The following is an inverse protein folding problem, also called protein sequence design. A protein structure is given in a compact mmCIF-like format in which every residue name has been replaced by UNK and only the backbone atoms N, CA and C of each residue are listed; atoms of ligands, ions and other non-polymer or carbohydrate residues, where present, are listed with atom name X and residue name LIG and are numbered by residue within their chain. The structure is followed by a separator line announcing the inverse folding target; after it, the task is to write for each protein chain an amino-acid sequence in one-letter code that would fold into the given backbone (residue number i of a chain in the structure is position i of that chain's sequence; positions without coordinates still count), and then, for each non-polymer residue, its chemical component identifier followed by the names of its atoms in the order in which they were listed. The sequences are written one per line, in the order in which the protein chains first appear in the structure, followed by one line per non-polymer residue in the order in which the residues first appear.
data_IF_256057265927
#
_entry.id   IF_256057265927
#
_cell.length_a   1.000
_cell.length_b   1.000
_cell.length_c   1.000
_cell.angle_alpha   90.00
_cell.angle_beta   90.00
_cell.angle_gamma   90.00
#
_symmetry.space_group_name_H-M   'P 1'
#
loop_
_entity.id
_entity.type
_entity.pdbx_description
1 polymer ?
#
# COMPACT_ATOMS: atom_id res chain seq x y z
N UNK A 1 -50.04 -18.58 36.22
CA UNK A 1 -48.55 -17.63 36.54
C UNK A 1 -47.33 -18.21 35.65
N UNK A 2 -47.27 -17.66 34.61
CA UNK A 2 -46.20 -17.97 34.07
C UNK A 2 -45.61 -16.69 33.55
N UNK A 3 -44.08 -16.46 34.49
CA UNK A 3 -43.54 -15.25 34.27
C UNK A 3 -42.25 -15.38 33.36
N UNK A 4 -42.98 -14.80 32.03
CA UNK A 4 -41.47 -14.40 30.71
C UNK A 4 -40.42 -13.61 31.15
N UNK A 5 -39.18 -13.99 31.55
CA UNK A 5 -38.03 -13.24 31.26
C UNK A 5 -37.33 -12.94 29.82
N UNK A 6 -37.66 -11.33 29.58
CA UNK A 6 -37.98 -10.47 28.75
C UNK A 6 -35.75 -10.13 29.16
N UNK A 7 -35.21 -11.01 28.02
CA UNK A 7 -33.94 -11.16 28.19
C UNK A 7 -33.32 -9.83 27.18
N UNK A 8 -32.76 -8.80 28.12
CA UNK A 8 -32.18 -7.93 27.02
C UNK A 8 -31.01 -8.25 26.24
N UNK A 9 -30.90 -8.47 25.18
CA UNK A 9 -29.93 -8.15 23.95
C UNK A 9 -29.34 -7.13 24.17
N UNK A 10 -28.42 -6.81 25.25
CA UNK A 10 -27.42 -5.57 25.33
C UNK A 10 -26.48 -5.93 23.94
N UNK A 11 -26.23 -4.71 22.95
CA UNK A 11 -25.30 -4.81 21.70
C UNK A 11 -24.08 -4.86 22.46
N UNK A 12 -23.14 -5.48 22.74
CA UNK A 12 -21.82 -5.40 23.54
C UNK A 12 -20.81 -4.39 22.52
N UNK A 13 -21.00 -2.89 22.37
CA UNK A 13 -20.36 -2.58 22.28
C UNK A 13 -18.45 -2.33 22.15
N UNK A 14 -17.39 -2.24 21.76
CA UNK A 14 -16.41 -2.22 21.80
C UNK A 14 -15.69 -1.45 22.73
N UNK A 15 -14.77 -1.13 23.29
CA UNK A 15 -14.26 -0.27 24.17
C UNK A 15 -13.65 0.66 23.38
N UNK A 16 -14.13 1.92 23.26
CA UNK A 16 -13.46 3.31 22.57
C UNK A 16 -11.91 3.36 22.69
N UNK A 17 -11.27 2.33 21.28
CA UNK A 17 -10.25 3.06 21.50
C UNK A 17 -9.77 4.22 21.61
N UNK A 18 -8.63 4.51 22.40
CA UNK A 18 -7.84 5.53 22.36
C UNK A 18 -7.88 6.16 21.69
N UNK A 19 -8.32 7.41 21.12
CA UNK A 19 -7.28 8.11 19.83
C UNK A 19 -6.41 8.62 20.30
N UNK A 20 -5.24 8.51 19.58
CA UNK A 20 -3.96 8.41 20.14
C UNK A 20 -3.43 10.31 20.03
N UNK A 21 -3.33 10.66 21.08
CA UNK A 21 -2.55 12.16 20.50
C UNK A 21 -1.24 12.55 21.04
N UNK A 22 -0.41 11.45 20.16
CA UNK A 22 1.28 11.80 20.37
C UNK A 22 1.43 13.07 19.67
N UNK A 23 1.33 14.19 20.68
CA UNK A 23 1.73 15.27 19.59
C UNK A 23 3.25 15.50 20.11
N UNK A 24 4.20 16.08 19.10
CA UNK A 24 5.61 16.32 19.71
C UNK A 24 5.76 17.60 19.70
N UNK A 25 5.38 18.27 20.95
CA UNK A 25 6.17 19.35 20.97
C UNK A 25 5.58 20.78 20.42
N UNK A 26 4.91 21.59 20.50
CA UNK A 26 4.75 23.06 20.77
C UNK A 26 4.19 23.29 22.32
N UNK A 27 4.64 23.77 22.77
CA UNK A 27 4.59 24.79 24.36
C UNK A 27 3.91 25.99 24.02
N UNK A 28 2.38 25.64 24.22
CA UNK A 28 2.02 27.91 24.17
C UNK A 28 0.90 27.50 25.23
N UNK A 29 1.31 28.01 26.85
CA UNK A 29 0.65 27.82 28.03
C UNK A 29 -0.78 28.97 28.08
N UNK A 30 -1.90 28.65 28.15
CA UNK A 30 -2.70 29.08 28.60
C UNK A 30 -4.14 28.02 28.92
N UNK A 31 -4.23 28.75 30.73
CA UNK A 31 -4.94 27.22 31.59
C UNK A 31 -6.51 27.83 30.52
N UNK A 32 -7.32 26.85 30.44
CA UNK A 32 -9.18 27.05 31.00
C UNK A 32 -9.97 26.04 31.28
N UNK A 33 -10.80 26.23 32.30
CA UNK A 33 -11.64 25.28 32.69
C UNK A 33 -12.53 24.24 32.23
N UNK A 34 -13.03 23.46 32.64
CA UNK A 34 -13.77 22.75 32.25
C UNK A 34 -15.27 23.21 31.67
N UNK A 35 -15.43 22.33 30.45
CA UNK A 35 -16.75 21.98 30.04
C UNK A 35 -16.76 20.87 29.82
N UNK A 36 -17.95 19.53 30.67
CA UNK A 36 -18.27 18.59 30.07
C UNK A 36 -19.48 19.40 29.60
N UNK A 37 -19.39 18.78 28.26
CA UNK A 37 -21.58 18.41 27.40
C UNK A 37 -21.36 17.23 26.81
N UNK A 38 -22.80 16.71 26.97
CA UNK A 38 -22.66 15.65 26.22
C UNK A 38 -23.38 15.95 24.96
N UNK A 39 -23.10 15.41 23.34
CA UNK A 39 -23.91 15.13 22.43
C UNK A 39 -23.48 14.06 21.59
N UNK A 40 -23.80 12.92 21.33
CA UNK A 40 -23.50 11.96 20.79
C UNK A 40 -25.02 11.98 20.31
N UNK A 41 -24.80 11.17 18.88
CA UNK A 41 -26.09 11.15 17.63
C UNK A 41 -26.84 12.36 17.07
N UNK A 42 -25.70 12.85 15.87
CA UNK A 42 -26.74 12.26 14.38
C UNK A 42 -25.76 12.52 13.36
N UNK A 43 -25.62 11.25 12.86
CA UNK A 43 -24.89 11.15 11.01
C UNK A 43 -25.47 10.16 10.39
N UNK A 44 -26.65 9.97 9.92
CA UNK A 44 -26.93 9.19 9.28
C UNK A 44 -27.15 10.60 7.53
N UNK A 45 -26.48 9.73 6.71
CA UNK A 45 -26.40 10.20 5.04
C UNK A 45 -25.45 9.80 4.38
N UNK A 46 -24.66 8.81 4.93
CA UNK A 46 -23.80 8.17 3.45
C UNK A 46 -23.52 7.37 2.55
N UNK A 47 -24.90 6.88 1.96
CA UNK A 47 -25.35 5.97 1.15
C UNK A 47 -26.44 6.01 0.44
N UNK A 48 -26.76 7.19 -0.01
CA UNK A 48 -28.32 6.66 -1.04
C UNK A 48 -27.54 6.76 -2.42
N UNK A 49 -27.46 5.78 -3.62
CA UNK A 49 -27.44 5.24 -4.44
C UNK A 49 -26.31 4.47 -4.94
N UNK A 50 -27.43 3.24 -5.27
CA UNK A 50 -27.67 2.18 -6.28
C UNK A 50 -28.43 1.43 -6.56
N UNK A 51 -29.35 1.57 -7.30
CA UNK A 51 -30.27 0.79 -7.60
C UNK A 51 -30.16 -0.18 -8.56
N UNK A 52 -30.36 -1.30 -8.00
CA UNK A 52 -31.14 -2.44 -9.23
C UNK A 52 -31.11 -2.06 -10.42
N UNK A 53 -31.02 -3.14 -11.29
CA UNK A 53 -31.93 -3.29 -13.00
C UNK A 53 -30.32 -4.14 -13.81
N UNK A 54 -31.31 -5.39 -14.26
CA UNK A 54 -31.10 -6.21 -14.60
C UNK A 54 -30.60 -6.31 -15.91
N UNK A 55 -30.12 -7.80 -16.01
CA UNK A 55 -29.74 -8.79 -17.68
C UNK A 55 -30.12 -8.15 -18.74
N UNK A 56 -29.52 -8.15 -20.41
CA UNK A 56 -29.86 -9.11 -20.83
C UNK A 56 -28.84 -8.63 -22.59
N UNK A 57 -28.25 -9.54 -23.23
CA UNK A 57 -27.54 -9.27 -24.38
C UNK A 57 -28.10 -9.64 -25.65
N UNK A 58 -27.58 -9.43 -26.76
CA UNK A 58 -27.60 -10.80 -27.50
C UNK A 58 -25.88 -10.39 -28.38
N UNK A 59 -26.03 -12.03 -29.05
CA UNK A 59 -24.86 -12.36 -29.62
C UNK A 59 -25.19 -11.98 -30.97
N UNK A 60 -23.80 -11.79 -31.92
CA UNK A 60 -23.82 -12.24 -33.22
C UNK A 60 -22.22 -12.55 -34.03
N UNK A 61 -21.88 -13.93 -33.97
CA UNK A 61 -21.30 -14.32 -34.89
C UNK A 61 -20.29 -14.01 -35.98
N UNK A 62 -19.23 -14.85 -35.73
CA UNK A 62 -17.90 -14.79 -36.78
C UNK A 62 -18.21 -15.26 -37.44
N UNK A 63 -16.87 -14.25 -38.87
CA UNK A 63 -16.47 -14.99 -40.31
C UNK A 63 -14.81 -14.94 -39.71
N UNK A 64 -14.15 -16.25 -40.26
CA UNK A 64 -12.81 -16.31 -40.31
C UNK A 64 -12.73 -16.02 -41.59
N UNK A 65 -11.40 -15.59 -41.87
CA UNK A 65 -10.29 -16.02 -43.32
C UNK A 65 -9.13 -15.69 -42.75
N UNK A 66 -8.78 -17.04 -43.24
CA UNK A 66 -7.08 -17.47 -42.89
C UNK A 66 -6.36 -16.78 -44.32
N UNK A 67 -5.15 -16.33 -43.92
CA UNK A 67 -4.11 -16.22 -44.92
C UNK A 67 -2.71 -16.31 -44.15
N UNK A 68 -2.19 -17.19 -44.56
CA UNK A 68 -0.73 -17.52 -44.43
C UNK A 68 0.25 -16.46 -45.47
N UNK A 69 1.44 -17.15 -44.69
CA UNK A 69 2.73 -15.78 -44.79
C UNK A 69 3.11 -15.76 -46.23
N UNK A 70 3.35 -14.33 -46.77
CA UNK A 70 4.69 -14.37 -47.24
C UNK A 70 5.82 -13.34 -46.51
N UNK A 71 7.21 -14.56 -46.77
CA UNK A 71 8.22 -13.87 -46.13
C UNK A 71 8.76 -13.32 -47.70
N UNK A 72 9.54 -12.16 -47.39
CA UNK A 72 10.72 -11.74 -48.53
C UNK A 72 12.04 -10.54 -47.65
N UNK A 73 13.22 -11.00 -47.62
CA UNK A 73 14.30 -10.50 -47.79
C UNK A 73 14.29 -8.82 -47.47
N UNK A 74 15.06 -9.24 -46.69
CA UNK A 74 15.59 -7.27 -45.96
C UNK A 74 16.14 -6.27 -46.81
N UNK A 75 16.12 -5.00 -46.41
CA UNK A 75 16.87 -3.78 -47.29
C UNK A 75 17.94 -3.38 -46.55
N UNK A 76 19.04 -3.21 -46.48
CA UNK A 76 19.94 -2.23 -46.11
C UNK A 76 19.62 -0.79 -45.76
N UNK A 77 19.68 -0.39 -44.44
CA UNK A 77 19.30 1.15 -44.39
C UNK A 77 20.66 2.12 -44.58
N UNK A 78 20.35 2.62 -45.84
CA UNK A 78 21.27 3.41 -46.29
C UNK A 78 20.85 4.60 -45.72
N UNK A 79 22.22 5.62 -44.54
CA UNK A 79 22.57 6.68 -43.53
C UNK A 79 21.77 7.59 -44.75
N UNK A 80 20.67 8.23 -44.53
CA UNK A 80 20.31 9.42 -44.70
C UNK A 80 20.65 10.75 -44.22
N UNK A 81 21.64 11.53 -44.49
CA UNK A 81 21.26 12.76 -43.75
C UNK A 81 20.47 13.87 -43.97
N UNK A 82 19.58 14.06 -42.97
CA UNK A 82 18.88 15.52 -43.12
C UNK A 82 19.66 16.83 -42.72
N UNK A 83 19.33 17.63 -43.49
CA UNK A 83 20.09 18.95 -43.28
C UNK A 83 19.48 20.00 -42.49
N UNK A 84 20.46 21.17 -42.21
CA UNK A 84 19.81 22.38 -41.34
C UNK A 84 18.45 22.46 -41.21
N UNK A 85 17.98 22.47 -39.74
CA UNK A 85 16.54 23.85 -39.29
C UNK A 85 15.50 22.90 -39.43
N UNK A 86 15.13 22.29 -38.54
CA UNK A 86 13.76 21.94 -37.66
C UNK A 86 14.43 21.36 -36.01
N UNK A 87 13.59 22.59 -35.34
CA UNK A 87 13.79 22.26 -33.61
C UNK A 87 12.82 20.69 -33.60
N UNK A 88 13.44 19.87 -33.85
CA UNK A 88 12.65 18.24 -32.92
C UNK A 88 12.78 18.41 -31.55
N UNK A 89 11.62 18.78 -30.99
CA UNK A 89 11.29 19.16 -29.56
C UNK A 89 11.52 17.26 -29.03
N UNK A 90 12.88 17.08 -28.84
CA UNK A 90 13.12 15.62 -28.33
C UNK A 90 11.76 15.79 -26.86
N UNK A 91 10.50 15.10 -27.41
CA UNK A 91 9.80 14.56 -26.36
C UNK A 91 10.62 13.19 -25.90
N UNK A 92 11.03 13.44 -24.20
CA UNK A 92 11.51 12.38 -23.78
C UNK A 92 10.37 11.08 -24.00
N UNK A 93 10.20 10.10 -23.70
CA UNK A 93 9.27 9.32 -23.65
C UNK A 93 8.39 9.04 -21.91
N UNK A 94 7.51 9.13 -21.75
CA UNK A 94 7.07 9.36 -20.64
C UNK A 94 7.52 8.16 -19.39
N UNK A 95 7.75 8.68 -18.62
CA UNK A 95 8.15 7.69 -17.25
C UNK A 95 7.16 7.31 -16.47
N UNK A 96 7.61 6.34 -15.84
CA UNK A 96 6.43 5.31 -15.28
C UNK A 96 7.09 5.18 -13.98
N UNK A 97 5.91 5.24 -12.81
CA UNK A 97 6.74 4.17 -11.17
C UNK A 97 5.81 3.14 -11.43
N UNK A 98 6.71 1.81 -11.32
CA UNK A 98 6.11 0.75 -11.46
C UNK A 98 6.26 -0.27 -9.68
N UNK A 99 5.38 -0.14 -8.41
CA UNK A 99 5.75 -0.76 -7.39
C UNK A 99 5.04 -2.16 -7.68
N UNK A 100 5.95 -2.99 -7.06
CA UNK A 100 5.80 -4.09 -6.99
C UNK A 100 5.95 -5.10 -5.73
N UNK A 101 5.41 -5.93 -5.84
CA UNK A 101 5.64 -7.07 -4.77
C UNK A 101 5.19 -8.48 -4.78
N UNK A 102 5.84 -9.54 -4.43
CA UNK A 102 5.47 -10.80 -4.15
C UNK A 102 5.98 -11.49 -2.96
N UNK A 103 4.97 -12.37 -1.94
CA UNK A 103 5.48 -13.64 -1.17
C UNK A 103 5.62 -14.64 -2.07
N UNK A 104 6.89 -15.44 -1.91
CA UNK A 104 6.97 -16.96 -2.83
C UNK A 104 7.79 -17.23 -1.96
N UNK A 105 8.58 -19.05 -1.77
CA UNK A 105 9.31 -19.85 -1.11
C UNK A 105 10.72 -19.31 -2.07
N UNK A 106 11.41 -18.27 -1.67
CA UNK A 106 12.49 -17.88 -2.74
C UNK A 106 13.77 -18.32 -2.25
N UNK A 107 14.43 -19.13 -1.58
CA UNK A 107 15.50 -19.56 -0.92
C UNK A 107 16.69 -19.03 -1.87
N UNK A 108 16.98 -19.10 -3.10
CA UNK A 108 18.15 -18.61 -3.76
C UNK A 108 18.24 -17.40 -4.17
N UNK A 109 17.60 -16.55 -3.67
CA UNK A 109 17.03 -15.10 -3.74
C UNK A 109 18.22 -14.19 -4.07
N UNK A 110 19.64 -14.57 -3.31
CA UNK A 110 21.13 -13.83 -3.38
C UNK A 110 21.92 -14.56 -4.92
N UNK A 111 21.55 -15.28 -5.25
CA UNK A 111 21.85 -15.18 -6.81
C UNK A 111 21.38 -14.45 -8.06
N UNK A 112 20.07 -13.95 -7.90
CA UNK A 112 19.34 -13.05 -8.71
C UNK A 112 20.08 -11.51 -8.48
N UNK A 113 20.24 -11.37 -7.57
CA UNK A 113 20.67 -9.90 -6.56
C UNK A 113 21.48 -9.09 -8.05
N UNK A 114 22.34 -10.02 -8.71
CA UNK A 114 23.60 -9.28 -9.61
C UNK A 114 22.80 -8.98 -10.69
N UNK A 115 22.29 -10.14 -11.20
CA UNK A 115 21.39 -9.61 -13.12
C UNK A 115 20.06 -9.13 -12.79
N UNK A 116 20.23 -8.37 -11.51
CA UNK A 116 18.67 -7.97 -11.93
C UNK A 116 19.63 -6.72 -11.82
N UNK A 117 20.89 -6.43 -10.78
CA UNK A 117 20.75 -4.62 -10.57
C UNK A 117 21.74 -4.02 -12.27
N UNK A 118 22.52 -5.54 -12.79
CA UNK A 118 23.10 -4.91 -13.74
C UNK A 118 22.16 -4.36 -15.42
N UNK A 119 21.16 -5.55 -15.13
CA UNK A 119 19.89 -5.18 -16.26
C UNK A 119 18.89 -3.69 -16.03
N UNK A 120 18.92 -3.27 -14.72
CA UNK A 120 18.18 -2.17 -14.21
C UNK A 120 19.40 -1.40 -14.32
N UNK A 121 20.73 -1.30 -14.37
CA UNK A 121 21.53 -0.30 -14.74
C UNK A 121 21.84 0.16 -16.75
N UNK A 122 21.55 -1.35 -17.16
CA UNK A 122 21.69 -1.19 -18.05
C UNK A 122 20.46 -0.67 -19.19
N UNK A 123 19.30 -0.56 -18.44
CA UNK A 123 18.11 -0.24 -18.81
C UNK A 123 17.89 0.97 -18.42
N UNK A 124 18.93 1.65 -18.00
CA UNK A 124 18.55 3.33 -17.08
C UNK A 124 17.34 3.17 -16.01
N UNK A 125 16.95 2.19 -15.46
CA UNK A 125 15.66 1.70 -14.50
C UNK A 125 16.65 2.41 -12.77
N UNK A 126 15.85 3.17 -12.26
CA UNK A 126 16.28 3.08 -10.76
C UNK A 126 15.17 3.03 -9.63
N UNK A 127 15.61 3.43 -8.89
CA UNK A 127 14.95 2.69 -7.82
C UNK A 127 15.00 1.64 -6.57
N UNK A 128 13.98 0.84 -6.23
CA UNK A 128 14.91 0.16 -4.80
C UNK A 128 14.43 -1.24 -4.95
N UNK A 129 14.99 -1.91 -4.90
CA UNK A 129 14.38 -3.87 -4.98
C UNK A 129 15.11 -4.16 -3.39
N UNK A 130 14.07 -5.10 -3.24
CA UNK A 130 14.11 -5.80 -1.99
C UNK A 130 14.14 -7.41 -2.27
N UNK A 131 15.01 -8.18 -1.78
CA UNK A 131 15.46 -9.71 -2.22
C UNK A 131 15.28 -10.52 -0.73
N UNK A 132 14.50 -10.70 -0.24
CA UNK A 132 14.36 -11.76 0.24
C UNK A 132 14.11 -13.26 0.07
N UNK A 133 14.46 -14.55 1.15
CA UNK A 133 13.91 -15.86 1.26
C UNK A 133 12.20 -15.71 1.27
N UNK A 134 11.77 -14.96 1.64
CA UNK A 134 9.77 -15.05 1.46
C UNK A 134 9.69 -13.96 -0.04
N UNK A 135 10.53 -13.42 -0.80
CA UNK A 135 10.16 -13.04 -2.12
C UNK A 135 10.61 -12.28 -2.31
N UNK A 136 10.15 -10.65 -2.72
CA UNK A 136 10.43 -9.44 -3.81
C UNK A 136 9.84 -8.28 -3.31
N UNK A 137 10.15 -7.45 -2.85
CA UNK A 137 9.39 -6.17 -3.42
C UNK A 137 10.17 -4.89 -3.69
N UNK A 138 9.41 -4.00 -4.20
CA UNK A 138 10.22 -3.00 -4.83
C UNK A 138 9.62 -1.97 -5.33
N UNK A 139 10.10 -0.60 -5.66
CA UNK A 139 9.49 0.29 -6.71
C UNK A 139 10.34 0.23 -7.85
N UNK A 140 10.10 0.64 -8.66
CA UNK A 140 11.17 1.02 -9.76
C UNK A 140 11.30 2.38 -10.91
N UNK A 141 11.55 2.79 -11.69
CA UNK A 141 11.32 4.49 -12.57
C UNK A 141 12.22 4.02 -13.56
N UNK A 142 11.41 4.41 -14.97
CA UNK A 142 11.60 4.26 -16.29
C UNK A 142 10.95 4.34 -16.97
N UNK A 143 11.45 4.51 -18.52
CA UNK A 143 10.76 4.30 -19.43
C UNK A 143 9.38 3.19 -19.45
N UNK A 144 8.32 2.41 -20.30
CA UNK A 144 7.78 1.54 -20.27
C UNK A 144 8.33 0.23 -20.87
N UNK A 145 8.74 0.85 -21.79
CA UNK A 145 10.14 -0.18 -22.11
C UNK A 145 11.14 -0.50 -21.28
N UNK A 146 11.69 -0.12 -20.79
CA UNK A 146 12.97 -0.22 -19.99
C UNK A 146 12.59 -0.99 -18.51
N UNK A 147 11.15 -0.41 -17.81
CA UNK A 147 10.40 -1.38 -16.87
C UNK A 147 9.52 -2.37 -17.49
N UNK A 148 9.25 -2.29 -18.12
CA UNK A 148 8.68 -3.33 -18.91
C UNK A 148 10.04 -4.69 -19.30
N UNK A 149 10.84 -4.78 -19.74
CA UNK A 149 12.19 -5.76 -19.66
C UNK A 149 12.33 -6.25 -18.46
N UNK A 150 12.55 -5.21 -17.43
CA UNK A 150 13.18 -5.45 -16.19
C UNK A 150 11.89 -6.35 -15.20
N UNK A 151 10.59 -6.17 -15.80
CA UNK A 151 9.66 -7.01 -15.14
C UNK A 151 9.46 -8.24 -15.68
N UNK A 152 9.64 -8.46 -16.58
CA UNK A 152 9.56 -9.59 -17.49
C UNK A 152 11.11 -10.36 -17.27
N UNK A 153 12.11 -9.71 -16.73
CA UNK A 153 12.87 -10.63 -15.94
C UNK A 153 12.85 -10.93 -14.63
N UNK A 154 11.80 -10.30 -14.42
CA UNK A 154 11.36 -10.93 -12.95
C UNK A 154 10.59 -11.72 -12.93
N UNK A 155 9.64 -11.72 -13.65
CA UNK A 155 7.99 -13.23 -14.07
C UNK A 155 8.82 -14.40 -14.63
N UNK A 156 10.12 -13.98 -15.36
CA UNK A 156 10.52 -15.03 -16.00
C UNK A 156 11.14 -16.28 -14.84
N UNK A 157 11.26 -15.55 -13.70
CA UNK A 157 11.40 -16.67 -12.54
C UNK A 157 10.22 -17.14 -12.18
N UNK A 158 10.26 -18.66 -12.32
CA UNK A 158 8.66 -19.19 -11.90
C UNK A 158 8.11 -19.08 -10.41
N UNK A 159 9.04 -18.95 -9.68
CA UNK A 159 8.94 -18.54 -7.88
C UNK A 159 8.58 -16.67 -7.97
N UNK A 160 8.30 -15.95 -8.85
CA UNK A 160 8.11 -14.74 -8.84
C UNK A 160 7.02 -14.57 -9.87
N UNK A 161 7.03 -15.22 -10.83
CA UNK A 161 5.79 -15.28 -11.87
C UNK A 161 4.45 -14.46 -10.71
N UNK A 162 3.60 -13.55 -11.50
CA UNK A 162 2.59 -12.98 -11.29
C UNK A 162 2.95 -12.10 -10.25
N UNK A 163 3.89 -11.36 -10.00
CA UNK A 163 4.30 -9.90 -8.96
C UNK A 163 2.77 -9.09 -9.19
N UNK A 164 2.47 -8.92 -8.20
CA UNK A 164 1.29 -7.62 -7.89
C UNK A 164 2.43 -6.42 -8.43
N UNK A 165 1.62 -5.69 -9.00
CA UNK A 165 1.90 -4.68 -10.07
C UNK A 165 1.11 -4.20 -9.89
N UNK A 166 2.06 -2.62 -9.48
CA UNK A 166 0.84 -0.68 -9.54
C UNK A 166 1.71 -0.06 -10.51
N UNK A 167 1.29 0.82 -11.36
CA UNK A 167 1.67 1.55 -12.44
C UNK A 167 1.22 2.86 -12.16
N UNK A 168 1.93 3.94 -11.53
CA UNK A 168 1.80 5.07 -11.37
C UNK A 168 2.69 5.87 -12.46
N UNK A 169 1.68 7.08 -13.32
CA UNK A 169 2.62 7.72 -14.39
C UNK A 169 3.21 9.09 -13.76
N UNK A 170 4.55 9.39 -14.38
CA UNK A 170 5.33 10.47 -13.98
C UNK A 170 5.20 11.78 -15.20
N UNK A 171 4.51 12.90 -14.13
CA UNK A 171 4.52 13.96 -15.26
C UNK A 171 5.45 14.60 -15.87
N UNK A 172 5.64 15.20 -16.76
CA UNK A 172 6.66 15.86 -17.36
C UNK A 172 7.55 16.73 -16.24
N UNK A 173 6.94 17.49 -15.31
CA UNK A 173 7.29 18.41 -14.05
C UNK A 173 8.20 17.56 -13.17
N UNK A 174 7.86 16.53 -13.16
CA UNK A 174 8.15 15.26 -12.27
C UNK A 174 9.61 14.52 -12.66
N UNK A 175 9.57 14.38 -14.81
CA UNK A 175 10.74 13.82 -15.51
C UNK A 175 11.92 14.52 -14.96
N UNK A 176 11.55 16.16 -14.48
CA UNK A 176 12.97 17.04 -14.36
C UNK A 176 13.70 16.96 -13.31
N UNK A 177 13.04 16.42 -12.19
CA UNK A 177 13.12 15.95 -10.86
C UNK A 177 13.49 14.54 -10.60
N UNK A 178 13.16 13.64 -11.96
CA UNK A 178 14.20 12.50 -12.00
C UNK A 178 15.92 12.64 -13.21
N UNK A 179 15.88 13.90 -13.77
CA UNK A 179 16.96 13.97 -14.87
C UNK A 179 17.80 15.15 -13.74
N UNK A 180 18.21 14.54 -12.55
CA UNK A 180 18.69 15.93 -11.79
C UNK A 180 20.03 14.92 -11.82
N UNK A 181 20.63 14.07 -12.61
CA UNK A 181 21.86 13.31 -12.58
C UNK A 181 22.03 12.74 -13.72
N UNK A 182 23.18 13.67 -14.87
CA UNK A 182 23.74 12.61 -15.65
C UNK A 182 24.04 12.07 -15.09
N UNK A 183 24.60 10.63 -16.42
CA UNK A 183 25.99 9.76 -15.88
C UNK A 183 27.56 10.13 -15.38
N UNK A 184 27.15 11.62 -15.59
CA UNK A 184 28.44 12.07 -15.33
C UNK A 184 28.21 12.64 -13.92
N UNK A 185 27.64 12.65 -12.69
CA UNK A 185 26.90 13.37 -11.57
C UNK A 185 28.34 12.43 -10.38
N UNK A 186 28.76 13.42 -10.02
CA UNK A 186 29.71 12.43 -8.90
C UNK A 186 29.45 11.47 -7.74
N UNK A 187 29.56 10.08 -8.07
CA UNK A 187 29.31 9.16 -6.79
C UNK A 187 29.70 9.72 -5.68
N UNK A 188 28.79 10.04 -4.98
CA UNK A 188 28.26 10.60 -3.41
C UNK A 188 27.56 10.68 -2.67
N UNK A 189 27.74 9.46 -1.57
CA UNK A 189 27.73 9.06 -0.43
C UNK A 189 26.82 7.61 -0.82
N UNK A 190 27.61 6.97 -0.79
CA UNK A 190 26.88 5.43 -0.12
C UNK A 190 25.07 4.59 -0.55
N UNK A 191 25.49 2.99 -0.58
CA UNK A 191 24.30 2.25 -0.92
C UNK A 191 23.01 2.64 0.14
N UNK A 192 23.09 3.36 0.72
CA UNK A 192 22.28 3.05 2.22
C UNK A 192 21.30 4.18 2.34
N UNK A 193 21.29 5.13 1.49
CA UNK A 193 20.57 6.45 1.42
C UNK A 193 18.96 6.62 1.01
N UNK A 194 18.20 6.19 2.07
CA UNK A 194 16.68 5.72 1.35
C UNK A 194 15.75 6.45 0.54
N UNK A 195 16.37 7.59 0.01
CA UNK A 195 15.67 8.18 -0.14
C UNK A 195 16.14 9.03 -2.62
N UNK A 196 17.54 8.13 -2.57
CA UNK A 196 18.50 8.15 -3.73
C UNK A 196 18.04 7.56 -4.74
N UNK A 197 17.46 7.93 -5.88
CA UNK A 197 16.42 7.14 -7.00
C UNK A 197 17.14 7.82 -8.13
N UNK A 198 18.16 8.28 -8.55
CA UNK A 198 19.23 8.09 -8.98
C UNK A 198 19.68 6.95 -9.77
N UNK A 199 19.99 5.96 -8.97
CA UNK A 199 20.43 4.55 -9.36
C UNK A 199 19.66 3.44 -8.63
N UNK A 200 19.47 2.28 -9.29
CA UNK A 200 19.09 1.28 -8.56
C UNK A 200 19.54 0.59 -7.49
N UNK A 201 18.83 0.31 -6.82
CA UNK A 201 19.23 -0.35 -5.56
C UNK A 201 18.63 -2.00 -5.38
N UNK A 202 19.57 -2.74 -5.43
CA UNK A 202 18.81 -4.09 -5.30
C UNK A 202 19.56 -4.51 -3.44
N UNK A 203 18.85 -4.79 -2.95
CA UNK A 203 18.91 -5.18 -1.49
C UNK A 203 18.77 -6.51 -1.27
N UNK A 204 19.71 -7.20 -0.23
CA UNK A 204 19.46 -8.43 0.04
C UNK A 204 18.94 -8.50 1.34
N UNK A 205 17.60 -8.56 2.23
CA UNK A 205 17.11 -8.40 3.53
C UNK A 205 16.43 -9.90 3.82
N UNK A 206 16.41 -9.97 5.20
CA UNK A 206 16.00 -11.11 5.83
C UNK A 206 14.34 -11.10 5.78
N UNK A 207 13.62 -9.96 5.16
CA UNK A 207 12.22 -9.84 4.66
C UNK A 207 11.87 -8.77 4.09
N UNK A 208 11.22 -8.90 2.77
CA UNK A 208 10.76 -7.93 1.63
C UNK A 208 10.10 -6.77 2.53
N UNK A 209 9.04 -7.28 3.56
CA UNK A 209 8.75 -6.32 4.69
C UNK A 209 8.91 -6.08 5.58
N UNK A 210 9.71 -5.84 6.49
CA UNK A 210 9.93 -6.27 8.31
C UNK A 210 9.48 -5.84 9.02
N UNK A 211 8.58 -7.33 9.38
CA UNK A 211 7.91 -7.28 10.45
C UNK A 211 8.21 -7.88 11.98
N UNK A 212 9.17 -8.80 11.83
CA UNK A 212 10.06 -9.05 13.09
C UNK A 212 9.46 -10.58 13.76
N UNK A 213 8.27 -11.46 13.03
CA UNK A 213 7.73 -12.18 13.64
C UNK A 213 7.84 -13.88 12.62
N UNK A 214 8.82 -14.25 12.46
CA UNK A 214 9.19 -15.46 11.98
C UNK A 214 7.62 -16.32 11.61
N UNK A 215 6.86 -16.78 12.26
CA UNK A 215 5.71 -17.26 12.44
C UNK A 215 4.80 -17.17 11.70
N UNK A 216 5.08 -15.75 10.55
CA UNK A 216 3.82 -15.02 10.09
C UNK A 216 4.39 -15.50 8.72
N UNK A 217 3.54 -16.39 7.95
CA UNK A 217 4.27 -16.44 6.40
C UNK A 217 2.91 -16.57 5.29
N UNK A 218 2.71 -14.99 4.84
CA UNK A 218 1.66 -15.24 3.56
C UNK A 218 1.61 -15.89 2.59
N UNK A 219 2.72 -16.53 2.58
CA UNK A 219 2.52 -18.01 1.56
C UNK A 219 1.45 -18.69 1.41
N UNK A 220 0.82 -18.99 3.42
CA UNK A 220 0.01 -19.83 3.48
C UNK A 220 -1.07 -19.48 3.93
N UNK A 221 -1.52 -18.20 4.20
CA UNK A 221 -2.87 -17.74 5.03
C UNK A 221 -2.56 -16.06 5.31
N UNK A 222 -3.60 -15.54 4.46
CA UNK A 222 -3.72 -13.89 4.67
C UNK A 222 -4.94 -13.66 5.10
N UNK A 223 -5.47 -12.80 5.25
CA UNK A 223 -7.04 -12.32 5.55
C UNK A 223 -7.69 -12.16 3.91
N UNK A 224 -9.07 -12.05 3.54
CA UNK A 224 -10.04 -11.55 2.54
C UNK A 224 -9.32 -10.72 1.73
N UNK A 225 -9.03 -10.53 0.56
CA UNK A 225 -8.80 -9.65 -0.14
C UNK A 225 -9.89 -9.10 -0.48
N UNK A 226 -10.49 -7.42 -0.49
CA UNK A 226 -11.44 -6.47 -0.67
C UNK A 226 -10.96 -5.63 -1.99
N UNK A 227 -11.59 -5.59 -2.95
CA UNK A 227 -11.76 -4.82 -3.94
C UNK A 227 -12.09 -3.46 -3.37
N UNK A 228 -11.23 -2.36 -4.30
CA UNK A 228 -11.83 -0.58 -3.91
C UNK A 228 -12.99 -0.44 -4.18
N UNK A 229 -13.64 -1.04 -5.60
CA UNK A 229 -15.10 -0.88 -5.53
C UNK A 229 -15.93 -1.74 -4.07
N UNK A 230 -15.56 -2.04 -3.37
CA UNK A 230 -16.06 -3.15 -2.90
C UNK A 230 -15.86 -2.49 -1.04
N UNK A 231 -14.86 -1.58 -0.95
CA UNK A 231 -13.99 -1.52 0.05
C UNK A 231 -15.13 -0.36 1.05
N UNK A 232 -15.36 0.84 0.41
CA UNK A 232 -16.83 1.72 1.19
C UNK A 232 -17.69 1.35 1.60
N UNK A 233 -18.36 0.02 1.14
CA UNK A 233 -19.45 -0.35 2.33
C UNK A 233 -18.62 -1.48 3.23
N UNK A 234 -17.71 -1.82 3.08
CA UNK A 234 -16.98 -2.85 4.55
C UNK A 234 -16.25 -1.93 5.47
N UNK A 235 -16.10 -0.46 5.15
CA UNK A 235 -15.56 0.32 5.99
C UNK A 235 -16.71 1.19 6.59
N UNK A 236 -18.01 1.36 5.94
CA UNK A 236 -18.88 2.30 6.18
C UNK A 236 -19.85 1.25 7.70
N UNK A 237 -19.61 -0.17 7.36
CA UNK A 237 -20.35 -1.39 8.81
C UNK A 237 -19.91 -1.04 10.32
N UNK A 238 -19.99 -0.64 10.74
CA UNK A 238 -20.29 -0.02 12.22
C UNK A 238 -19.62 -1.02 12.91
N UNK A 239 -19.47 -2.59 12.98
CA UNK A 239 -19.18 -3.97 13.39
C UNK A 239 -17.52 -3.82 12.97
N UNK A 240 -17.11 -3.16 11.65
CA UNK A 240 -15.66 -3.29 11.32
C UNK A 240 -15.06 -2.13 11.83
N UNK A 241 -13.73 -2.89 12.72
CA UNK A 241 -12.82 -1.94 12.53
C UNK A 241 -11.54 -1.83 11.82
N UNK A 242 -11.61 -0.45 10.98
CA UNK A 242 -10.49 -0.15 10.15
C UNK A 242 -9.50 0.65 11.04
N UNK A 243 -8.19 -0.23 10.47
CA UNK A 243 -6.90 -0.18 10.83
C UNK A 243 -6.00 0.05 9.76
N UNK A 244 -5.21 1.31 9.80
CA UNK A 244 -3.92 1.90 9.26
C UNK A 244 -2.91 1.06 9.56
N UNK A 245 -2.35 0.24 8.97
CA UNK A 245 -1.12 -0.51 9.22
C UNK A 245 0.51 0.09 8.65
N UNK A 246 0.17 1.93 8.36
CA UNK A 246 1.74 1.89 8.08
C UNK A 246 2.08 2.65 9.16
N UNK A 247 2.99 3.40 9.18
CA UNK A 247 3.66 3.93 9.70
C UNK A 247 2.82 5.56 10.23
N UNK A 248 3.49 6.16 11.37
CA UNK A 248 2.69 7.35 12.03
C UNK A 248 3.35 8.69 10.89
N UNK A 249 4.10 8.81 10.25
CA UNK A 249 4.54 9.61 9.43
C UNK A 249 4.07 9.62 8.01
N UNK A 250 3.33 8.25 7.87
CA UNK A 250 2.27 8.26 6.46
C UNK A 250 0.86 8.54 6.59
N UNK A 251 0.92 7.75 7.91
CA UNK A 251 -1.24 8.35 8.43
C UNK A 251 -1.33 9.45 8.40
N UNK A 252 0.00 10.30 9.22
CA UNK A 252 -0.56 11.89 9.70
C UNK A 252 -0.84 12.48 8.36
N UNK A 253 -0.50 12.37 6.72
CA UNK A 253 -0.67 13.27 5.83
C UNK A 253 -1.73 12.73 5.10
N UNK A 254 -2.17 11.76 5.07
CA UNK A 254 -3.95 11.24 4.96
C UNK A 254 -4.00 9.67 5.21
N UNK A 255 -5.22 9.32 5.61
CA UNK A 255 -5.69 8.40 5.84
C UNK A 255 -7.52 7.99 5.18
N UNK A 256 -8.01 6.42 5.83
CA UNK A 256 -9.54 6.89 5.64
C UNK A 256 -10.04 7.39 6.77
N UNK A 257 -10.97 7.99 6.48
CA UNK A 257 -12.14 8.60 7.70
C UNK A 257 -12.14 7.17 8.34
N UNK A 258 -11.93 7.58 9.92
CA UNK A 258 -12.44 6.81 11.02
C UNK A 258 -11.32 5.87 11.32
N UNK A 259 -10.49 5.55 10.43
CA UNK A 259 -9.36 4.67 11.05
C UNK A 259 -8.58 4.98 12.08
N UNK A 260 -8.38 3.99 12.82
CA UNK A 260 -7.80 3.41 14.01
C UNK A 260 -5.83 3.98 13.65
N UNK A 261 -4.92 4.88 13.95
CA UNK A 261 -3.92 4.79 14.15
C UNK A 261 -2.94 4.18 15.29
N UNK A 262 -2.06 2.77 14.51
CA UNK A 262 -1.83 2.42 15.62
C UNK A 262 -0.82 3.31 16.49
N UNK A 263 0.01 4.57 15.76
CA UNK A 263 0.80 5.27 15.82
C UNK A 263 2.48 4.80 15.82
N UNK A 264 2.37 3.72 15.45
CA UNK A 264 3.76 3.11 15.19
C UNK A 264 4.91 3.85 14.56
N UNK A 265 5.84 3.65 14.88
CA UNK A 265 7.15 4.50 14.64
C UNK A 265 7.86 3.47 13.20
N UNK A 266 7.45 2.30 12.92
CA UNK A 266 8.01 1.35 12.36
C UNK A 266 7.00 -0.21 12.45
N UNK A 267 6.83 -0.49 10.95
CA UNK A 267 5.54 -1.82 10.72
C UNK A 267 6.18 -2.97 12.09
N UNK A 268 7.71 -3.52 12.72
CA UNK A 268 7.46 -4.41 13.58
C UNK A 268 6.88 -3.84 14.76
N UNK A 269 6.56 -2.94 15.12
CA UNK A 269 5.76 -2.86 16.41
C UNK A 269 4.09 -3.01 16.31
N UNK A 270 3.54 -3.21 15.39
CA UNK A 270 2.19 -3.79 15.00
C UNK A 270 2.11 -5.04 15.55
N UNK A 271 2.69 -6.29 15.92
CA UNK A 271 2.44 -7.57 16.18
C UNK A 271 2.11 -7.03 18.01
N UNK A 272 2.94 -6.37 18.72
CA UNK A 272 2.92 -5.81 20.16
C UNK A 272 1.71 -4.67 20.66
N UNK A 273 1.32 -3.81 19.17
CA UNK A 273 0.24 -3.02 19.65
C UNK A 273 -0.96 -3.66 19.41
N UNK A 274 -1.13 -4.88 18.41
CA UNK A 274 -2.29 -5.48 18.50
C UNK A 274 -2.45 -6.42 19.61
N UNK A 275 -1.59 -7.10 20.00
CA UNK A 275 -1.92 -8.26 21.30
C UNK A 275 -2.22 -6.76 22.62
N UNK A 276 -1.78 -5.72 22.46
CA UNK A 276 -2.09 -4.97 23.53
C UNK A 276 -3.34 -4.17 23.71
N UNK A 277 -3.74 -3.77 22.20
CA UNK A 277 -5.01 -3.50 21.67
C UNK A 277 -6.38 -4.62 21.87
N UNK A 278 -6.17 -5.75 21.78
CA UNK A 278 -7.13 -6.75 21.64
C UNK A 278 -6.99 -8.22 22.71
N UNK A 279 -5.81 -7.29 23.76
CA UNK A 279 -6.03 -8.29 25.30
C UNK A 279 -5.03 -10.08 24.19
N UNK A 280 -4.78 -10.24 23.92
CA UNK A 280 -4.30 -11.30 23.26
C UNK A 280 -3.70 -12.39 24.23
N UNK A 281 -2.86 -11.93 24.83
CA UNK A 281 -1.96 -13.00 25.77
C UNK A 281 -2.87 -13.07 26.68
N UNK A 282 -4.11 -12.11 27.13
CA UNK A 282 -4.64 -12.68 28.60
C UNK A 282 -5.90 -14.10 28.47
N UNK A 283 -6.46 -14.26 27.56
CA UNK A 283 -6.93 -15.23 27.34
C UNK A 283 -6.07 -16.96 26.97
N UNK A 284 -5.07 -16.68 27.90
CA UNK A 284 -4.61 -18.15 27.95
C UNK A 284 -4.13 -17.99 29.97
N UNK A 285 -4.52 -16.88 30.75
CA UNK A 285 -4.46 -16.62 31.99
C UNK A 285 -5.94 -17.63 33.03
N UNK A 286 -4.89 -18.33 33.12
CA UNK A 286 -6.20 -19.99 33.99
C UNK A 286 -6.86 -18.54 35.14
N UNK A 287 -8.20 -18.81 35.05
CA UNK A 287 -8.78 -17.94 35.95
C UNK A 287 -8.54 -18.59 37.39
N UNK A 288 -7.79 -18.02 38.41
CA UNK A 288 -7.18 -18.91 39.89
C UNK A 288 -8.71 -19.06 40.83
N UNK A 289 -9.83 -18.90 40.22
CA UNK A 289 -11.10 -18.95 40.70
C UNK A 289 -12.11 -19.60 40.67
N UNK A 290 -12.92 -20.64 40.82
CA UNK A 290 -13.96 -21.13 40.20
C UNK A 290 -14.74 -21.00 39.82
N UNK A 291 -15.74 -19.77 40.24
CA UNK A 291 -16.22 -19.02 39.95
C UNK A 291 -16.43 -18.07 38.08
N UNK A 292 -15.41 -18.28 38.02
CA UNK A 292 -15.48 -17.45 36.23
C UNK A 292 -15.69 -18.62 35.13
N UNK A 293 -16.23 -19.35 35.36
CA UNK A 293 -16.51 -20.42 34.22
C UNK A 293 -17.79 -19.76 33.13
N UNK A 294 -18.38 -18.57 33.07
CA UNK A 294 -19.77 -18.56 32.79
C UNK A 294 -19.62 -17.22 31.62
N UNK A 295 -18.38 -16.74 31.54
CA UNK A 295 -18.13 -15.37 30.64
C UNK A 295 -17.42 -16.31 29.23
N UNK A 296 -18.65 -16.03 28.50
CA UNK A 296 -17.46 -16.44 26.59
C UNK A 296 -16.25 -15.72 26.85
N UNK A 297 -15.51 -16.00 26.07
CA UNK A 297 -14.71 -14.71 25.68
C UNK A 297 -15.13 -14.16 24.65
N UNK A 298 -14.53 -12.58 24.83
CA UNK A 298 -15.31 -11.77 24.35
C UNK A 298 -14.54 -11.90 22.99
N UNK A 299 -15.94 -12.27 21.93
CA UNK A 299 -15.39 -12.62 20.59
C UNK A 299 -15.02 -11.82 19.75
N UNK A 300 -13.34 -12.07 19.46
CA UNK A 300 -12.23 -10.84 18.37
C UNK A 300 -13.38 -10.60 17.49
N UNK A 301 -12.75 -8.49 16.81
CA UNK A 301 -14.35 -8.13 16.27
C UNK A 301 -13.59 -7.96 14.59
N UNK A 302 -14.24 -7.52 13.70
CA UNK A 302 -14.16 -7.58 12.25
C UNK A 302 -13.28 -6.72 11.71
N UNK A 303 -11.94 -7.01 11.29
CA UNK A 303 -11.21 -5.96 10.77
C UNK A 303 -10.37 -5.60 9.59
N UNK A 304 -10.58 -4.28 9.39
CA UNK A 304 -10.47 -4.10 7.58
C UNK A 304 -8.83 -3.43 7.95
N UNK A 305 -7.87 -3.64 7.56
CA UNK A 305 -6.92 -3.14 7.09
C UNK A 305 -6.15 -2.73 5.65
N UNK A 306 -5.38 -1.55 5.83
CA UNK A 306 -5.05 -1.11 4.73
C UNK A 306 -3.70 -0.53 4.39
N UNK A 307 -2.89 -0.87 4.03
CA UNK A 307 -1.74 0.16 3.97
C UNK A 307 -1.37 0.80 2.01
N UNK A 308 -0.32 1.48 1.94
CA UNK A 308 -0.07 2.16 0.53
C UNK A 308 -0.29 0.70 -0.73
N UNK A 309 0.25 0.12 -0.58
CA UNK A 309 0.39 -1.08 -1.96
C UNK A 309 0.15 -2.09 -1.68
N UNK A 310 -0.84 -2.63 -0.14
CA UNK A 310 -0.90 -3.98 0.61
C UNK A 310 0.17 -5.03 0.80
N UNK A 311 1.04 -5.19 0.97
CA UNK A 311 1.86 -5.69 1.18
C UNK A 311 2.24 -5.54 3.01
N UNK A 312 1.89 -4.77 3.70
CA UNK A 312 2.04 -5.02 4.92
C UNK A 312 0.78 -5.62 5.40
N UNK A 313 -0.44 -5.60 5.00
CA UNK A 313 -1.87 -6.25 5.45
C UNK A 313 -1.35 -7.84 4.93
N UNK A 314 -0.84 -8.44 4.33
CA UNK A 314 -0.73 -9.78 4.35
C UNK A 314 0.04 -10.15 5.38
N UNK A 315 1.17 -9.16 5.97
CA UNK A 315 2.16 -9.91 7.26
C UNK A 315 1.01 -9.61 8.43
N UNK A 316 0.37 -8.69 8.28
CA UNK A 316 -0.80 -8.11 9.37
C UNK A 316 -1.92 -9.42 9.71
N UNK A 317 -2.60 -9.17 8.60
CA UNK A 317 -3.48 -10.21 8.63
C UNK A 317 -3.38 -11.71 8.57
N UNK A 318 -2.28 -11.90 8.30
CA UNK A 318 -1.74 -13.02 8.58
C UNK A 318 -0.96 -13.64 10.06
N UNK A 319 -0.85 -12.66 10.79
CA UNK A 319 -0.74 -12.45 11.80
C UNK A 319 -1.95 -12.50 12.79
N UNK A 320 -3.27 -12.08 12.65
CA UNK A 320 -4.49 -11.62 13.13
C UNK A 320 -4.97 -13.12 13.18
N UNK A 321 -5.07 -13.53 11.92
CA UNK A 321 -5.75 -14.68 11.73
C UNK A 321 -4.70 -16.20 12.76
N UNK A 322 -3.69 -16.06 12.92
CA UNK A 322 -2.93 -17.16 13.87
C UNK A 322 -3.30 -16.32 15.27
N UNK A 323 -3.82 -15.32 15.42
CA UNK A 323 -4.05 -15.15 16.71
C UNK A 323 -5.59 -14.93 17.09
N UNK A 324 -6.46 -15.95 16.33
CA UNK A 324 -7.95 -16.29 16.34
C UNK A 324 -8.61 -15.52 15.76
N UNK A 325 -8.56 -14.26 15.33
CA UNK A 325 -9.50 -13.60 14.38
C UNK A 325 -9.85 -14.58 13.25
N UNK A 326 -10.96 -14.00 12.76
CA UNK A 326 -12.13 -14.97 11.76
C UNK A 326 -12.05 -14.33 10.71
N UNK A 327 -12.58 -12.97 10.85
CA UNK A 327 -13.08 -12.05 9.32
C UNK A 327 -12.02 -10.82 9.81
N UNK A 328 -11.15 -11.27 9.59
CA UNK A 328 -9.74 -10.03 8.53
C UNK A 328 -9.88 -10.18 7.24
N UNK A 329 -10.00 -8.80 7.14
CA UNK A 329 -10.10 -7.89 5.67
C UNK A 329 -8.60 -7.25 5.16
N UNK A 330 -8.38 -6.83 4.12
CA UNK A 330 -7.53 -6.38 3.14
C UNK A 330 -8.10 -5.94 2.46
N UNK A 331 -7.61 -4.15 1.92
CA UNK A 331 -7.52 -3.66 0.55
C UNK A 331 -6.80 -3.91 -0.29
N UNK A 332 -7.37 -4.73 -1.41
CA UNK A 332 -6.22 -5.18 -2.72
C UNK A 332 -6.19 -4.21 -3.38
N UNK A 333 -4.21 -4.02 -3.36
CA UNK A 333 -3.55 -3.06 -4.33
C UNK A 333 -3.45 -1.64 -3.07
N UNK A 334 -3.71 -2.07 -2.22
CA UNK A 334 -3.90 -0.57 -1.29
C UNK A 334 -4.20 0.27 -1.76
N UNK A 335 -3.80 1.64 -0.79
CA UNK A 335 -4.68 2.76 -1.31
C UNK A 335 -4.33 3.12 -2.59
N UNK A 336 -3.48 3.14 -2.97
CA UNK A 336 -3.07 3.38 -4.45
C UNK A 336 -4.14 2.53 -5.51
N UNK A 337 -4.41 1.82 -5.74
CA UNK A 337 -5.45 1.26 -6.34
C UNK A 337 -6.59 1.79 -6.20
N UNK A 338 -7.09 2.07 -4.60
CA UNK A 338 -8.43 2.56 -3.94
C UNK A 338 -8.30 3.83 -5.31
N UNK A 339 -7.13 5.20 -4.87
CA UNK A 339 -7.05 6.42 -5.39
C UNK A 339 -7.20 6.03 -7.00
N UNK A 340 -6.78 5.03 -7.73
CA UNK A 340 -6.97 4.81 -8.89
C UNK A 340 -8.09 4.35 -9.58
N UNK A 341 -9.07 3.80 -8.67
CA UNK A 341 -10.64 3.22 -9.11
C UNK A 341 -11.49 3.60 -8.67
N UNK A 342 -11.53 4.22 -7.96
CA UNK A 342 -12.70 4.84 -6.90
C UNK A 342 -13.00 6.62 -7.37
N UNK A 343 -14.21 7.13 -7.57
CA UNK A 343 -14.03 8.30 -7.81
C UNK A 343 -14.14 9.30 -6.59
N UNK A 344 -12.84 10.60 -6.66
CA UNK A 344 -12.85 11.32 -5.25
C UNK A 344 -14.08 11.46 -5.04
N UNK A 345 -15.49 11.82 -5.84
CA UNK A 345 -16.99 12.07 -5.11
C UNK A 345 -17.39 11.26 -4.36
N UNK A 346 -16.83 9.92 -4.44
CA UNK A 346 -16.99 8.41 -3.62
C UNK A 346 -15.90 8.24 -2.64
N UNK A 347 -15.27 8.82 -2.44
CA UNK A 347 -14.07 8.36 -2.02
C UNK A 347 -14.29 9.26 -0.24
N UNK A 348 -13.54 8.21 0.70
CA UNK A 348 -13.45 7.92 2.27
C UNK A 348 -11.94 8.02 2.52
N UNK A 349 -11.08 8.37 1.54
CA UNK A 349 -9.74 8.75 1.85
C UNK A 349 -9.71 10.32 2.02
N UNK A 350 -9.05 11.03 3.30
CA UNK A 350 -8.84 11.99 3.72
C UNK A 350 -7.17 12.46 3.55
N UNK A 351 -6.88 13.52 2.72
CA UNK A 351 -5.64 14.42 2.54
C UNK A 351 -4.80 13.14 1.49
N UNK A 352 -3.43 13.36 0.97
CA UNK A 352 -2.49 12.67 0.51
C UNK A 352 -1.76 11.28 1.10
N UNK A 353 -1.89 10.34 0.20
CA UNK A 353 -0.91 9.37 0.27
C UNK A 353 0.18 9.34 -0.38
N UNK A 354 1.15 8.32 1.43
CA UNK A 354 2.77 8.74 1.14
C UNK A 354 3.19 7.70 0.26
N UNK A 355 4.49 8.23 -0.81
CA UNK A 355 5.07 6.83 -1.04
C UNK A 355 6.51 7.27 -1.25
N UNK A 356 6.79 5.74 -1.43
CA UNK A 356 8.30 5.96 -0.93
C UNK A 356 9.46 5.93 -2.25
N UNK A 357 9.09 6.99 -2.93
CA UNK A 357 9.44 7.67 -4.06
C UNK A 357 10.17 8.95 -3.77
N UNK A 358 10.67 9.93 -4.92
CA UNK A 358 11.05 11.00 -5.20
C UNK A 358 9.54 12.01 -5.24
N UNK A 359 7.76 11.55 -5.26
CA UNK A 359 7.16 12.03 -5.06
C UNK A 359 6.59 12.34 -3.56
N UNK A 360 6.66 11.74 -3.10
CA UNK A 360 6.75 12.10 -1.44
C UNK A 360 5.50 11.47 -1.13
N UNK A 361 4.23 12.10 -1.91
CA UNK A 361 2.48 11.58 -1.67
C UNK A 361 2.11 11.91 -3.07
N UNK A 362 1.72 11.28 -3.55
CA UNK A 362 0.27 11.30 -4.24
C UNK A 362 -1.46 11.33 -4.04
N UNK A 363 -1.72 12.19 -4.76
CA UNK A 363 -3.52 12.68 -4.37
C UNK A 363 -4.15 11.37 -5.39
N UNK A 364 -5.67 11.57 -5.78
CA UNK A 364 -6.75 10.72 -6.55
C UNK A 364 -5.93 11.00 -8.04
N UNK A 365 -6.21 9.59 -8.75
CA UNK A 365 -5.72 9.88 -9.86
C UNK A 365 -4.42 9.52 -9.98
N UNK A 366 -3.70 9.45 -8.77
CA UNK A 366 -1.93 9.31 -8.40
C UNK A 366 -1.38 10.33 -9.06
N UNK A 367 -2.03 11.19 -9.56
CA UNK A 367 -1.32 13.09 -8.92
C UNK A 367 -0.02 13.04 -8.21
N UNK A 368 0.99 13.45 -8.41
CA UNK A 368 2.10 14.20 -7.03
C UNK A 368 1.25 14.89 -6.63
N UNK A 369 1.24 14.94 -5.30
CA UNK A 369 0.84 15.60 -3.83
C UNK A 369 1.83 16.51 -3.43
N UNK A 370 1.74 17.42 -2.57
CA UNK A 370 1.77 18.86 -2.03
C UNK A 370 3.08 18.31 -1.20
N UNK A 371 3.51 17.32 -0.40
CA UNK A 371 4.39 16.90 0.66
C UNK A 371 5.50 17.06 -0.23
N UNK A 372 6.65 17.34 0.81
CA UNK A 372 8.19 16.96 0.36
C UNK A 372 9.02 16.88 1.48
N UNK A 373 9.98 15.55 1.58
CA UNK A 373 10.69 15.43 2.77
C UNK A 373 11.58 16.34 3.02
N UNK A 374 11.36 16.90 4.61
CA UNK A 374 12.23 17.93 5.16
C UNK A 374 13.82 16.85 5.20
N UNK A 375 15.15 17.58 4.51
CA UNK A 375 16.11 17.43 4.61
C UNK A 375 16.81 17.10 5.46
N UNK A 376 16.63 17.55 6.94
CA UNK A 376 16.43 17.11 8.60
C UNK A 376 16.02 15.89 8.76
N UNK A 377 14.95 16.57 9.26
CA UNK A 377 14.25 14.88 10.18
C UNK A 377 13.76 14.01 8.85
N UNK A 378 14.12 14.29 7.87
CA UNK A 378 13.32 13.25 6.69
C UNK A 378 12.06 12.74 6.65
N UNK A 379 10.56 13.92 7.72
CA UNK A 379 9.34 14.16 8.06
C UNK A 379 8.85 14.05 6.49
N UNK A 380 7.77 14.21 6.04
CA UNK A 380 7.08 14.45 5.23
C UNK A 380 6.53 16.27 5.87
N UNK A 381 6.55 17.14 4.46
CA UNK A 381 6.85 18.75 5.04
C UNK A 381 5.51 19.13 4.03
N UNK A 382 4.43 19.85 4.25
CA UNK A 382 3.76 20.35 2.84
C UNK A 382 4.65 21.71 2.41
N UNK A 383 4.28 22.01 1.34
CA UNK A 383 5.64 22.37 0.47
C UNK A 383 5.02 24.27 0.82
N UNK A 384 3.85 24.52 1.55
CA UNK A 384 3.12 25.60 1.93
C UNK A 384 3.74 26.04 3.18
N UNK A 385 4.07 25.10 4.38
CA UNK A 385 4.32 25.14 5.27
C UNK A 385 5.69 26.32 5.87
N UNK A 386 5.67 27.19 6.30
CA UNK A 386 6.79 28.09 7.14
C UNK A 386 7.71 27.25 8.02
#
# INVERSE_FOLDING_TARGET
MESICFAAVTALRWPTVPICFKNPSYRTSTSLRHMADKSFFANISCCKGASTLDSKGPRTTASTSLQQPKAFAGVSSAMVIPGDGMDVDFFAPPLVVISFYKFADFPNFKAMRKPLKDLCEEMHVSGGIILAPEGINGSICGTQESVGNVLDFIQSNEQLSGVRMFESPVTPEEEAIHHGHTSKSPLGAGEDAPFRWDHVRVKLKKEIVTFGDPSVIPTKRVGKYVHPRDWNALICDQDTVLIDVRNMYETRIGKFKGAIDPCTASFREFPSWADNTFQLDKSNSQPDCEDAKLQEPPRLPRIAMYCTGGIRCEKASSFLLSKGFEEVFHLQGGILKYLEEVPESESLWEGECFVFDKRVSVNHGLVQGSFKLCYGCKQPQQSDGR
#
